data_IF_391855876869
#
_entry.id   IF_391855876869
#
_cell.length_a   1.000
_cell.length_b   1.000
_cell.length_c   1.000
_cell.angle_alpha   90.00
_cell.angle_beta   90.00
_cell.angle_gamma   90.00
#
_symmetry.space_group_name_H-M   'P 1'
#
loop_
_entity.id
_entity.type
_entity.pdbx_description
1 polymer ?
#
# COMPACT_ATOMS: atom_id res chain seq x y z
N UNK A 1 -2.76 -11.40 -22.47
CA UNK A 1 -3.97 -11.27 -23.46
C UNK A 1 -3.21 -9.90 -24.35
N UNK A 2 -3.45 -10.06 -25.90
CA UNK A 2 -2.79 -8.91 -26.56
C UNK A 2 -4.09 -7.90 -26.32
N UNK A 3 -3.50 -6.56 -26.88
CA UNK A 3 -4.23 -5.68 -26.75
C UNK A 3 -5.27 -5.48 -27.75
N UNK A 4 -6.59 -5.57 -27.77
CA UNK A 4 -7.93 -5.27 -29.31
C UNK A 4 -6.80 -4.10 -29.93
N UNK A 5 -7.09 -4.57 -31.45
CA UNK A 5 -6.45 -3.60 -31.98
C UNK A 5 -7.43 -1.98 -32.38
N UNK A 6 -7.46 -0.67 -32.20
CA UNK A 6 -8.02 0.73 -31.96
C UNK A 6 -8.74 0.69 -33.29
N UNK A 7 -8.28 -0.23 -34.36
CA UNK A 7 -9.31 0.04 -35.47
C UNK A 7 -10.92 -0.43 -35.35
N UNK A 8 -10.99 -1.55 -34.32
CA UNK A 8 -12.17 -2.79 -33.98
C UNK A 8 -12.75 -2.54 -32.72
N UNK A 9 -11.95 -0.92 -31.98
CA UNK A 9 -12.97 -0.80 -30.79
C UNK A 9 -14.33 -0.01 -31.21
N UNK A 10 -14.77 -0.66 -30.01
CA UNK A 10 -16.40 -0.21 -29.87
C UNK A 10 -16.33 1.32 -29.06
N UNK A 11 -17.65 2.10 -28.55
CA UNK A 11 -17.56 2.77 -28.02
C UNK A 11 -16.93 3.06 -26.43
N UNK A 12 -17.71 1.73 -25.66
CA UNK A 12 -17.06 0.90 -24.65
C UNK A 12 -15.41 0.94 -24.42
N UNK A 13 -14.95 0.52 -25.12
CA UNK A 13 -13.21 0.02 -25.38
C UNK A 13 -12.42 1.38 -25.78
N UNK A 14 -13.42 2.67 -26.27
CA UNK A 14 -13.04 4.01 -26.65
C UNK A 14 -13.05 5.14 -24.78
N UNK A 15 -13.59 4.59 -24.33
CA UNK A 15 -14.26 4.96 -23.20
C UNK A 15 -12.94 4.81 -21.77
N UNK A 16 -12.74 3.07 -21.73
CA UNK A 16 -11.75 2.20 -21.11
C UNK A 16 -10.87 3.12 -21.12
N UNK A 17 -10.34 3.07 -22.60
CA UNK A 17 -8.92 3.63 -22.78
C UNK A 17 -8.18 4.90 -22.52
N UNK A 18 -9.63 5.85 -22.97
CA UNK A 18 -9.83 7.58 -22.59
C UNK A 18 -9.52 7.49 -21.02
N UNK A 19 -10.21 6.88 -20.17
CA UNK A 19 -10.21 6.82 -19.05
C UNK A 19 -9.36 6.56 -18.38
N UNK A 20 -8.72 5.59 -18.83
CA UNK A 20 -7.08 4.75 -18.64
C UNK A 20 -6.14 5.80 -18.89
N UNK A 21 -5.78 6.59 -19.74
CA UNK A 21 -5.02 8.12 -20.07
C UNK A 21 -4.92 9.24 -19.21
N UNK A 22 -6.78 9.26 -18.76
CA UNK A 22 -6.71 10.33 -17.86
C UNK A 22 -6.58 9.86 -16.97
N UNK A 23 -6.01 8.90 -15.83
CA UNK A 23 -6.06 8.41 -14.47
C UNK A 23 -4.60 8.33 -14.79
N UNK A 24 -3.62 7.97 -15.65
CA UNK A 24 -2.35 8.14 -15.51
C UNK A 24 -2.07 9.43 -15.67
N UNK A 25 -2.47 10.12 -16.67
CA UNK A 25 -1.68 11.57 -16.56
C UNK A 25 -2.45 11.97 -15.04
N UNK A 26 -3.22 12.05 -14.11
CA UNK A 26 -3.75 12.38 -12.67
C UNK A 26 -2.40 12.08 -11.86
N UNK A 27 -2.37 10.43 -12.38
CA UNK A 27 -1.12 9.69 -11.18
C UNK A 27 0.51 10.63 -11.70
N UNK A 28 1.01 10.64 -12.46
CA UNK A 28 2.00 11.06 -13.03
C UNK A 28 1.99 12.86 -12.84
N UNK A 29 1.04 13.29 -12.83
CA UNK A 29 1.19 15.02 -11.97
C UNK A 29 1.34 15.12 -10.80
N UNK A 30 0.83 13.60 -10.05
CA UNK A 30 0.81 13.93 -8.55
C UNK A 30 1.92 13.48 -7.49
N UNK A 31 3.05 12.48 -8.64
CA UNK A 31 3.91 12.10 -7.70
C UNK A 31 5.35 12.68 -8.13
N UNK A 32 6.61 12.01 -7.61
CA UNK A 32 7.81 12.92 -7.62
C UNK A 32 8.63 11.93 -9.12
N UNK A 33 9.89 12.91 -9.12
CA UNK A 33 10.80 11.88 -10.18
C UNK A 33 11.18 11.10 -9.78
N UNK A 34 11.28 10.72 -8.62
CA UNK A 34 11.60 9.09 -8.07
C UNK A 34 10.42 8.04 -8.08
N UNK A 35 9.00 8.33 -7.81
CA UNK A 35 8.18 7.53 -7.60
C UNK A 35 7.68 7.33 -9.37
N UNK A 36 7.91 8.55 -10.30
CA UNK A 36 7.75 8.32 -11.57
C UNK A 36 8.23 7.42 -12.22
N UNK A 37 10.53 7.05 -11.68
CA UNK A 37 10.94 5.66 -12.40
C UNK A 37 10.11 4.95 -12.04
N UNK A 38 9.63 4.35 -10.89
CA UNK A 38 9.11 3.13 -10.37
C UNK A 38 7.90 2.73 -11.17
N UNK A 39 7.10 3.79 -11.39
CA UNK A 39 5.73 3.68 -12.71
C UNK A 39 5.94 3.56 -13.94
N UNK A 40 6.75 4.23 -14.22
CA UNK A 40 7.21 4.51 -16.09
C UNK A 40 6.80 3.43 -16.87
N UNK A 41 7.19 2.37 -16.48
CA UNK A 41 7.06 1.21 -17.34
C UNK A 41 5.53 0.41 -17.35
N UNK A 42 4.44 0.95 -16.08
CA UNK A 42 3.51 0.51 -15.80
C UNK A 42 2.26 0.42 -17.53
N UNK A 43 1.88 0.21 -17.80
CA UNK A 43 1.02 -0.39 -18.68
C UNK A 43 -0.32 0.28 -18.67
N UNK A 44 -1.09 0.28 -17.75
CA UNK A 44 -2.14 0.79 -17.11
C UNK A 44 -2.12 1.66 -15.86
N UNK A 45 -2.73 2.78 -15.35
CA UNK A 45 -2.94 3.39 -14.40
C UNK A 45 -3.46 2.45 -13.31
N UNK A 46 -4.16 1.61 -13.28
CA UNK A 46 -4.16 0.09 -12.34
C UNK A 46 -2.93 -0.06 -11.94
N UNK A 47 -1.70 -0.42 -12.39
CA UNK A 47 -0.43 -1.33 -12.41
C UNK A 47 0.36 0.01 -11.91
N UNK A 48 0.52 1.58 -12.21
CA UNK A 48 0.50 2.48 -11.56
C UNK A 48 0.51 2.64 -10.35
N UNK A 49 -0.63 2.41 -9.98
CA UNK A 49 -1.81 2.80 -8.39
C UNK A 49 -1.02 1.38 -7.58
N UNK A 50 -1.42 0.18 -8.29
CA UNK A 50 -0.94 -0.94 -7.22
C UNK A 50 0.66 -0.95 -6.91
N UNK A 51 1.59 -0.36 -8.01
CA UNK A 51 2.80 0.54 -7.07
C UNK A 51 3.04 0.38 -6.29
N UNK A 52 2.57 1.91 -6.17
CA UNK A 52 2.96 3.03 -5.20
C UNK A 52 1.60 2.46 -4.15
N UNK A 53 1.13 1.73 -4.15
CA UNK A 53 0.24 1.61 -2.83
C UNK A 53 0.98 0.23 -2.51
N UNK A 54 1.45 -0.60 -2.76
CA UNK A 54 2.86 -1.53 -2.17
C UNK A 54 4.45 -1.28 -1.96
N UNK A 55 4.67 0.06 -2.55
CA UNK A 55 5.39 0.98 -2.39
C UNK A 55 5.31 1.70 -0.75
N UNK A 56 4.55 2.31 -0.79
CA UNK A 56 4.11 3.45 0.48
C UNK A 56 3.63 2.16 1.70
N UNK A 57 2.30 1.74 1.28
CA UNK A 57 1.65 0.85 2.43
C UNK A 57 2.20 -0.54 2.43
N UNK A 58 3.49 -0.90 1.92
CA UNK A 58 3.75 -2.61 1.44
C UNK A 58 2.63 -3.81 0.88
N UNK A 59 2.92 -4.71 0.97
CA UNK A 59 2.00 -5.83 0.66
C UNK A 59 0.99 -6.43 1.43
N UNK A 60 0.14 -6.88 0.56
CA UNK A 60 -1.00 -7.60 1.87
C UNK A 60 -0.59 -8.47 2.79
N UNK A 61 0.73 -9.86 2.31
CA UNK A 61 1.51 -10.40 3.21
C UNK A 61 2.62 -9.54 4.10
N UNK A 62 3.20 -8.21 3.82
CA UNK A 62 3.73 -7.70 5.11
C UNK A 62 2.73 -7.12 5.50
N UNK A 63 1.68 -6.42 5.52
CA UNK A 63 0.32 -6.08 6.37
C UNK A 63 0.06 -7.02 7.64
N UNK A 64 -0.03 -8.44 6.96
CA UNK A 64 -0.55 -9.50 7.72
C UNK A 64 0.74 -10.22 8.68
N UNK A 65 1.91 -10.06 8.45
CA UNK A 65 2.91 -10.40 9.32
C UNK A 65 3.19 -9.30 10.24
N UNK A 66 2.94 -7.82 9.60
CA UNK A 66 2.86 -7.08 10.75
C UNK A 66 1.67 -7.15 12.05
N UNK A 67 0.36 -7.70 11.83
CA UNK A 67 -0.21 -7.95 12.66
C UNK A 67 -0.16 -9.00 13.66
N UNK A 68 0.26 -10.19 12.84
CA UNK A 68 0.83 -11.25 13.59
C UNK A 68 2.27 -11.16 14.44
N UNK A 69 2.79 -10.43 14.13
CA UNK A 69 3.74 -10.42 15.51
C UNK A 69 3.11 -8.93 16.02
N UNK A 70 2.42 -8.12 16.19
CA UNK A 70 2.05 -7.38 16.55
C UNK A 70 0.70 -7.96 17.99
N UNK A 71 0.59 -9.13 18.05
CA UNK A 71 -0.43 -9.78 18.31
C UNK A 71 0.18 -11.19 18.75
N UNK A 72 1.40 -11.43 18.54
CA UNK A 72 2.35 -12.29 19.33
C UNK A 72 3.02 -11.35 20.49
N UNK A 73 3.62 -9.99 20.10
CA UNK A 73 3.88 -8.64 21.30
C UNK A 73 3.02 -8.90 22.25
N UNK A 74 1.78 -8.53 21.62
CA UNK A 74 0.70 -8.29 23.08
C UNK A 74 0.53 -9.35 23.50
N UNK A 75 0.20 -11.00 23.28
CA UNK A 75 -0.12 -12.15 24.33
C UNK A 75 0.86 -12.57 24.55
N UNK A 76 2.24 -12.44 24.67
CA UNK A 76 3.33 -12.24 24.99
C UNK A 76 4.12 -11.51 25.99
N UNK A 77 3.32 -9.75 26.45
CA UNK A 77 3.67 -8.97 27.17
C UNK A 77 3.38 -9.20 28.62
N UNK A 78 4.57 -9.06 29.16
CA UNK A 78 5.27 -9.01 30.78
C UNK A 78 5.81 -7.80 30.72
N UNK A 79 5.31 -7.29 32.42
CA UNK A 79 6.47 -6.70 33.10
C UNK A 79 7.87 -7.13 33.08
N UNK A 80 8.70 -6.47 32.90
CA UNK A 80 10.17 -6.98 33.21
C UNK A 80 10.52 -6.66 34.93
N UNK A 81 11.64 -7.90 35.51
CA UNK A 81 11.47 -7.55 36.88
C UNK A 81 12.05 -6.15 37.50
N UNK A 82 12.97 -5.45 36.60
CA UNK A 82 13.48 -4.22 36.93
C UNK A 82 13.14 -3.60 36.27
N UNK A 83 11.82 -3.33 35.79
CA UNK A 83 11.05 -1.97 34.97
C UNK A 83 10.15 -1.46 36.11
N UNK A 84 9.81 -0.15 35.68
CA UNK A 84 8.90 0.36 36.81
C UNK A 84 7.72 0.15 35.90
N UNK A 85 6.78 1.16 36.31
CA UNK A 85 5.06 0.87 36.24
C UNK A 85 4.88 2.10 35.01
N UNK A 86 5.57 2.93 34.58
CA UNK A 86 5.58 3.51 33.70
C UNK A 86 5.69 3.52 32.38
N UNK A 87 7.35 3.12 32.73
CA UNK A 87 8.01 2.18 31.43
C UNK A 87 7.08 1.09 30.80
N UNK A 88 6.45 0.22 31.99
CA UNK A 88 5.84 -0.93 31.33
C UNK A 88 4.60 -0.24 30.56
N UNK A 89 4.13 0.25 31.16
CA UNK A 89 2.65 1.00 30.48
C UNK A 89 3.15 1.57 29.40
N UNK A 90 4.21 2.03 29.19
CA UNK A 90 4.51 3.12 27.64
C UNK A 90 4.67 1.90 26.85
N UNK A 91 5.63 0.54 27.36
CA UNK A 91 5.63 -0.31 26.07
C UNK A 91 4.52 -0.93 25.96
N UNK A 92 3.18 -1.34 26.66
CA UNK A 92 1.63 -1.76 26.14
C UNK A 92 0.81 -0.87 25.52
N UNK A 93 1.41 0.40 25.45
CA UNK A 93 0.67 1.46 25.16
C UNK A 93 1.29 1.84 23.62
N UNK A 94 2.47 1.46 23.33
CA UNK A 94 2.82 1.54 22.17
C UNK A 94 2.44 -0.08 21.31
N UNK A 95 2.41 -1.04 21.51
CA UNK A 95 1.69 -1.95 21.11
C UNK A 95 -0.23 -1.94 21.08
N UNK A 96 -0.92 -1.82 21.89
CA UNK A 96 -1.80 -1.43 21.22
C UNK A 96 -2.63 -0.08 20.60
N UNK A 97 -1.61 0.50 20.45
CA UNK A 97 -1.53 1.75 19.37
C UNK A 97 -1.33 1.47 18.13
N UNK A 98 -0.11 0.56 18.44
CA UNK A 98 0.48 -0.02 16.64
C UNK A 98 -0.61 -1.14 15.92
N UNK A 99 -1.38 -1.62 17.08
CA UNK A 99 -2.27 -2.56 16.17
C UNK A 99 -3.80 -2.10 16.09
N UNK A 100 -4.47 -0.86 16.86
CA UNK A 100 -5.39 0.15 16.34
C UNK A 100 -4.87 0.83 15.64
N UNK A 101 -3.85 1.24 15.13
CA UNK A 101 -3.72 1.87 13.65
C UNK A 101 -3.30 1.32 12.31
N UNK A 102 -3.80 -0.63 12.07
CA UNK A 102 -3.50 -1.35 11.08
C UNK A 102 -5.14 -1.55 11.08
#
# INVERSE_FOLDING_TARGET
KFPKPRKIYNDIDRKIVQMNAKAKHTIICAINSNDFNRVSCCVSAKEMWGKLEVTYEGTSQVKEAKISMLVHDYEMFTMNENEDINTMFTKFTKITNALQAL
#
